data_IF_209788021252
#
_entry.id   IF_209788021252
#
_cell.length_a   1.000
_cell.length_b   1.000
_cell.length_c   1.000
_cell.angle_alpha   90.00
_cell.angle_beta   90.00
_cell.angle_gamma   90.00
#
_symmetry.space_group_name_H-M   'P 1'
#
loop_
_entity.id
_entity.type
_entity.pdbx_description
1 polymer ?
#
# COMPACT_ATOMS: atom_id res chain seq x y z
N UNK A 1 7.41 -7.35 2.69
CA UNK A 1 7.22 -6.07 2.65
C UNK A 1 7.08 -5.47 4.30
N UNK A 2 7.88 -3.93 3.90
CA UNK A 2 7.33 -2.98 4.87
C UNK A 2 5.92 -2.18 4.88
N UNK A 3 5.08 -2.78 5.18
CA UNK A 3 3.47 -1.87 4.75
C UNK A 3 3.82 -1.00 6.09
N UNK A 4 3.42 0.95 5.53
CA UNK A 4 2.92 1.64 6.18
C UNK A 4 1.63 1.85 6.36
N UNK A 5 1.11 1.58 5.53
CA UNK A 5 -0.55 1.77 5.55
C UNK A 5 -1.69 0.89 4.40
N UNK A 6 -2.59 1.05 4.42
CA UNK A 6 -3.43 0.65 3.96
C UNK A 6 -4.83 1.20 3.03
N UNK A 7 -5.36 1.09 1.96
CA UNK A 7 -6.38 1.76 1.78
C UNK A 7 -7.24 0.52 1.04
N UNK A 8 -8.38 0.72 2.25
CA UNK A 8 -9.06 -0.80 2.32
C UNK A 8 -10.20 -0.80 0.72
N UNK A 9 -10.37 0.32 0.18
CA UNK A 9 -11.22 0.00 -1.42
C UNK A 9 -10.76 1.45 -2.12
N UNK A 10 -9.99 0.79 -3.38
CA UNK A 10 -9.75 1.95 -4.10
C UNK A 10 -10.76 1.60 -5.92
N UNK A 11 -10.98 2.97 -6.39
CA UNK A 11 -11.90 2.40 -8.19
C UNK A 11 -10.87 3.20 -8.82
N UNK A 12 -9.83 3.96 -8.11
CA UNK A 12 -9.29 4.86 -9.42
C UNK A 12 -7.40 4.21 -9.70
N UNK A 13 -7.13 4.01 -8.39
CA UNK A 13 -5.66 3.12 -8.42
C UNK A 13 -4.92 1.75 -9.40
N UNK A 14 -6.37 1.24 -9.74
CA UNK A 14 -6.06 0.28 -11.07
C UNK A 14 -7.70 0.48 -12.33
N UNK A 15 -7.71 0.72 -13.48
CA UNK A 15 -8.65 0.51 -14.13
C UNK A 15 -9.80 -0.30 -14.48
N UNK A 16 -10.83 -0.33 -13.94
CA UNK A 16 -11.53 -0.95 -14.08
C UNK A 16 -11.36 -2.62 -12.87
N UNK A 17 -11.21 -1.67 -11.95
CA UNK A 17 -10.96 -2.78 -10.89
C UNK A 17 -10.94 -2.26 -9.33
N UNK A 18 -12.21 -2.62 -8.79
CA UNK A 18 -11.88 -2.63 -7.51
C UNK A 18 -10.96 -2.62 -6.49
N UNK A 19 -10.07 -1.97 -6.02
CA UNK A 19 -8.93 -3.08 -5.38
C UNK A 19 -8.50 -2.39 -4.06
N UNK A 20 -7.59 -3.13 -3.19
CA UNK A 20 -6.89 -2.55 -2.03
C UNK A 20 -5.87 -1.65 -2.56
N UNK A 21 -5.30 -1.07 -1.96
CA UNK A 21 -4.21 -0.46 -2.28
C UNK A 21 -3.02 -0.54 -0.80
N UNK A 22 -2.09 -1.72 -0.80
CA UNK A 22 -1.11 -1.52 0.36
C UNK A 22 0.53 -0.01 -0.16
N UNK A 23 0.38 -0.02 0.76
CA UNK A 23 1.44 1.28 0.85
C UNK A 23 2.49 0.94 1.18
N UNK A 24 3.78 0.90 0.70
CA UNK A 24 4.98 0.45 1.12
C UNK A 24 5.40 1.62 2.10
N UNK A 25 6.79 1.20 3.07
CA UNK A 25 7.76 2.52 3.58
C UNK A 25 8.84 2.37 2.83
N UNK A 26 9.57 3.28 2.45
CA UNK A 26 10.67 3.70 2.10
C UNK A 26 10.71 3.98 0.52
N UNK A 27 11.08 5.03 0.60
CA UNK A 27 11.19 5.71 -1.02
C UNK A 27 12.81 6.06 -1.10
N UNK A 28 13.10 5.69 -2.41
CA UNK A 28 14.83 6.71 -2.53
C UNK A 28 14.85 7.88 -3.74
N UNK A 29 13.12 8.57 -3.11
CA UNK A 29 12.91 9.59 -3.81
C UNK A 29 12.37 10.88 -3.13
N UNK A 30 12.84 12.32 -3.22
CA UNK A 30 12.22 13.53 -2.30
C UNK A 30 11.02 14.68 -2.67
N UNK A 31 10.55 13.92 -3.71
CA UNK A 31 9.71 14.73 -4.49
C UNK A 31 9.19 15.66 -3.88
N UNK A 32 8.97 17.11 -4.15
CA UNK A 32 8.74 18.17 -3.33
C UNK A 32 7.48 18.35 -3.45
N UNK A 33 6.58 17.55 -3.98
CA UNK A 33 5.23 17.75 -4.61
C UNK A 33 4.29 16.09 -3.83
N UNK A 34 5.18 15.13 -3.45
CA UNK A 34 5.14 13.64 -2.75
C UNK A 34 3.53 13.86 -1.75
N UNK A 35 3.03 13.70 -2.25
CA UNK A 35 1.54 13.10 -1.12
C UNK A 35 2.13 12.35 0.24
N UNK A 36 2.64 11.28 0.05
CA UNK A 36 3.08 10.50 1.24
C UNK A 36 4.55 10.66 1.28
N UNK A 37 4.68 11.78 2.05
CA UNK A 37 6.20 12.03 2.39
C UNK A 37 6.60 11.17 3.56
N UNK A 38 5.60 11.00 4.76
CA UNK A 38 5.68 10.37 6.11
C UNK A 38 6.13 8.82 5.73
N UNK A 39 5.85 8.16 4.00
CA UNK A 39 6.79 6.82 3.57
C UNK A 39 7.92 7.11 3.39
N UNK A 40 8.37 8.10 2.75
CA UNK A 40 10.11 8.09 2.18
C UNK A 40 10.77 7.58 3.43
N UNK A 41 11.16 7.54 4.34
CA UNK A 41 11.62 7.00 5.95
C UNK A 41 10.91 5.56 5.61
N UNK A 42 12.24 4.61 5.83
CA UNK A 42 11.61 2.82 6.01
C UNK A 42 10.95 2.45 7.55
N UNK A 43 11.30 3.80 8.68
CA UNK A 43 10.69 4.29 9.94
C UNK A 43 9.52 4.05 10.07
N UNK A 44 8.66 4.32 11.59
CA UNK A 44 7.74 4.36 11.39
C UNK A 44 6.57 3.41 12.32
N UNK A 45 5.49 3.74 11.93
CA UNK A 45 4.05 2.92 12.24
C UNK A 45 4.35 1.86 11.26
N UNK A 46 3.79 0.67 11.64
CA UNK A 46 3.82 -0.42 9.68
C UNK A 46 2.05 -1.16 10.57
N UNK A 47 1.79 -1.53 9.48
CA UNK A 47 1.08 -2.98 9.50
C UNK A 47 1.31 -3.77 9.20
N UNK A 48 0.75 -4.71 10.21
CA UNK A 48 1.15 -6.05 10.24
C UNK A 48 0.66 -7.28 9.25
N UNK A 49 1.94 -7.75 8.13
CA UNK A 49 0.99 -8.88 7.21
C UNK A 49 0.09 -9.27 7.49
N UNK A 50 0.24 -9.68 8.66
CA UNK A 50 -0.90 -10.88 9.08
C UNK A 50 -2.52 -10.41 8.80
N UNK A 51 -2.82 -8.68 9.63
CA UNK A 51 -3.80 -8.13 9.69
C UNK A 51 -4.30 -7.52 7.90
N UNK A 52 -3.20 -7.40 6.96
CA UNK A 52 -3.36 -7.17 5.73
C UNK A 52 -3.97 -8.45 5.21
N UNK A 53 -3.23 -9.93 5.46
CA UNK A 53 -3.76 -11.36 4.80
C UNK A 53 -5.59 -11.16 5.68
N UNK A 54 -5.65 -10.93 6.60
CA UNK A 54 -7.10 -11.34 7.39
C UNK A 54 -7.78 -10.75 6.84
N UNK A 55 -7.82 -9.11 6.57
CA UNK A 55 -8.74 -8.43 5.75
C UNK A 55 -8.60 -8.75 4.62
N UNK A 56 -7.42 -9.20 3.64
CA UNK A 56 -8.00 -9.57 2.35
C UNK A 56 -8.75 -10.36 2.34
N UNK A 57 -8.53 -11.43 2.64
CA UNK A 57 -9.56 -12.82 2.79
C UNK A 57 -11.00 -12.84 3.19
N UNK A 58 -10.97 -11.73 4.27
CA UNK A 58 -12.77 -11.02 4.39
C UNK A 58 -13.16 -10.59 3.18
N UNK A 59 -12.37 -9.96 2.29
CA UNK A 59 -12.63 -9.32 0.94
C UNK A 59 -13.06 -10.32 -0.25
N UNK A 60 -12.50 -11.41 -0.30
CA UNK A 60 -12.62 -12.04 -1.65
C UNK A 60 -13.90 -11.98 -1.78
N UNK A 61 -14.24 -11.83 -3.10
CA UNK A 61 -15.68 -11.50 -3.80
C UNK A 61 -15.59 -10.28 -3.81
N UNK A 62 -15.51 -8.97 -2.88
CA UNK A 62 -15.74 -7.73 -2.98
C UNK A 62 -14.33 -6.91 -3.82
N UNK A 63 -13.29 -7.30 -3.36
CA UNK A 63 -12.00 -6.64 -4.06
C UNK A 63 -12.14 -7.58 -5.36
N UNK A 64 -11.38 -6.81 -6.56
CA UNK A 64 -11.47 -7.49 -8.01
C UNK A 64 -9.67 -8.03 -7.67
N UNK A 65 -9.05 -7.20 -6.90
CA UNK A 65 -7.64 -6.82 -6.74
C UNK A 65 -6.46 -6.00 -5.69
N UNK A 66 -5.59 -6.42 -6.04
CA UNK A 66 -4.67 -5.75 -4.74
C UNK A 66 -3.31 -4.86 -5.69
N UNK A 67 -3.41 -3.52 -5.27
CA UNK A 67 -2.22 -2.50 -5.81
C UNK A 67 -1.54 -2.60 -4.95
N UNK A 68 0.03 -2.50 -5.34
CA UNK A 68 1.57 -2.38 -4.54
C UNK A 68 1.54 -0.79 -4.40
N UNK A 69 1.61 -0.31 -3.79
CA UNK A 69 2.39 1.82 -3.75
C UNK A 69 3.03 1.75 -2.81
N UNK A 70 2.78 3.37 -2.68
CA UNK A 70 3.11 3.62 -0.88
C UNK A 70 4.86 4.62 -1.24
N UNK A 71 5.82 4.14 -0.49
CA UNK A 71 6.88 4.88 -1.20
C UNK A 71 7.51 4.52 -2.24
N UNK A 72 8.31 3.85 -2.47
CA UNK A 72 8.75 2.58 -3.82
C UNK A 72 8.75 1.33 -3.58
N UNK A 73 7.62 0.61 -3.48
CA UNK A 73 7.19 -0.49 -3.66
C UNK A 73 8.55 -1.80 -4.11
N UNK A 74 9.48 -1.40 -5.40
CA UNK A 74 10.29 -2.17 -5.98
C UNK A 74 11.29 -1.83 -5.29
N UNK A 75 11.65 -1.31 -4.03
CA UNK A 75 12.89 -1.20 -3.40
C UNK A 75 12.82 -2.44 -1.85
N UNK A 76 11.35 -2.79 -1.77
CA UNK A 76 11.35 -4.35 -0.64
C UNK A 76 12.19 -5.98 -0.99
N UNK A 77 12.88 -5.88 -0.50
CA UNK A 77 13.53 -7.19 -0.72
C UNK A 77 12.70 -8.13 0.43
#
# INVERSE_FOLDING_TARGET
>A
MIFGGMQKSSTIDFPGVISCVLFTRGCDMNCFYCHNRDLISRGGSCVSEAIIWDFLERRRGLLDGVVLSGGEPTLQR
#
